data_IF_632709588583
#
_entry.id   IF_632709588583
#
_cell.length_a   1.000
_cell.length_b   1.000
_cell.length_c   1.000
_cell.angle_alpha   90.00
_cell.angle_beta   90.00
_cell.angle_gamma   90.00
#
_symmetry.space_group_name_H-M   'P 1'
#
loop_
_entity.id
_entity.type
_entity.pdbx_description
1 polymer ?
#
# COMPACT_ATOMS: atom_id res chain seq x y z
N UNK A 1 18.83 -35.78 -14.07
CA UNK A 1 17.57 -35.37 -14.78
C UNK A 1 16.21 -34.94 -13.33
N UNK A 2 16.02 -35.89 -12.15
CA UNK A 2 15.20 -35.81 -11.51
C UNK A 2 15.29 -34.91 -10.33
N UNK A 3 16.51 -34.13 -10.13
CA UNK A 3 17.21 -33.36 -9.00
C UNK A 3 16.64 -31.79 -9.71
N UNK A 4 16.59 -31.71 -11.27
CA UNK A 4 16.20 -30.30 -11.28
C UNK A 4 14.69 -30.00 -11.03
N UNK A 5 13.56 -31.01 -10.86
CA UNK A 5 12.20 -30.95 -10.74
C UNK A 5 12.44 -30.27 -9.06
N UNK A 6 12.82 -30.99 -8.07
CA UNK A 6 12.89 -31.26 -6.88
C UNK A 6 13.51 -29.25 -6.39
N UNK A 7 14.98 -29.12 -7.22
CA UNK A 7 14.92 -27.92 -7.02
C UNK A 7 13.53 -26.58 -7.69
N UNK A 8 12.68 -26.97 -8.71
CA UNK A 8 11.67 -26.08 -8.63
C UNK A 8 10.96 -25.78 -8.10
N UNK A 9 10.36 -27.36 -7.39
CA UNK A 9 9.35 -27.23 -6.25
C UNK A 9 9.74 -26.60 -5.33
N UNK A 10 11.08 -26.94 -4.73
CA UNK A 10 11.37 -25.75 -3.06
C UNK A 10 11.54 -24.59 -3.71
N UNK A 11 11.55 -23.71 -5.14
CA UNK A 11 11.68 -22.25 -5.43
C UNK A 11 10.15 -22.18 -5.23
N UNK A 12 9.22 -22.64 -5.72
CA UNK A 12 7.44 -22.80 -6.07
C UNK A 12 7.02 -22.47 -4.56
N UNK A 13 7.52 -23.57 -3.40
CA UNK A 13 7.11 -23.74 -2.37
C UNK A 13 7.77 -22.08 -1.66
N UNK A 14 8.98 -22.15 -1.35
CA UNK A 14 9.25 -21.06 -1.09
C UNK A 14 9.06 -19.82 -1.53
N UNK A 15 8.59 -19.08 -2.98
CA UNK A 15 8.18 -18.06 -3.47
C UNK A 15 6.28 -17.96 -2.29
N UNK A 16 5.65 -19.12 -2.49
CA UNK A 16 4.65 -19.18 -1.73
C UNK A 16 5.00 -18.63 -0.02
N UNK A 17 5.65 -19.44 0.62
CA UNK A 17 5.85 -18.61 1.72
C UNK A 17 6.07 -17.81 2.46
N UNK A 18 7.72 -17.16 1.19
CA UNK A 18 7.74 -16.11 1.46
C UNK A 18 7.05 -14.67 1.61
N UNK A 19 5.81 -15.27 0.66
CA UNK A 19 4.96 -13.79 0.34
C UNK A 19 4.04 -13.77 1.39
N UNK A 20 4.05 -14.79 2.49
CA UNK A 20 3.17 -14.65 3.61
C UNK A 20 3.93 -13.48 4.37
N UNK A 21 4.69 -12.95 3.99
CA UNK A 21 5.28 -12.24 5.86
C UNK A 21 4.96 -10.59 4.83
N UNK A 22 4.57 -9.93 3.94
CA UNK A 22 4.58 -9.20 3.73
C UNK A 22 3.04 -8.76 2.94
N UNK A 23 2.21 -8.16 2.94
CA UNK A 23 1.08 -8.01 2.63
C UNK A 23 1.42 -7.40 1.40
N UNK A 24 1.24 -8.24 0.39
CA UNK A 24 1.29 -7.35 -0.99
C UNK A 24 0.43 -6.35 -1.17
N UNK A 25 0.15 -5.44 -0.29
CA UNK A 25 -0.31 -4.28 -0.21
C UNK A 25 0.35 -2.80 -0.63
N UNK A 26 1.53 -3.31 -0.97
CA UNK A 26 2.44 -2.30 -0.99
C UNK A 26 2.61 -2.10 -3.02
N UNK A 27 2.06 -3.30 -3.38
CA UNK A 27 2.43 -2.89 -4.94
C UNK A 27 0.96 -2.22 -5.89
N UNK A 28 -0.12 -1.61 -5.01
CA UNK A 28 -1.28 -1.03 -5.66
C UNK A 28 -0.63 0.28 -5.50
N UNK A 29 0.00 1.02 -6.41
CA UNK A 29 0.18 2.27 -6.48
C UNK A 29 -1.59 2.90 -7.25
N UNK A 30 -2.29 2.51 -6.39
CA UNK A 30 -3.97 3.54 -6.16
C UNK A 30 -3.64 4.45 -6.13
N UNK A 31 -3.40 5.83 -6.68
CA UNK A 31 -2.94 6.98 -6.63
C UNK A 31 -3.13 7.87 -5.00
N UNK A 32 -2.71 8.64 -4.32
CA UNK A 32 -2.72 9.02 -3.09
C UNK A 32 -3.89 9.20 -3.15
N UNK A 33 -4.90 9.36 -2.88
CA UNK A 33 -6.36 9.42 -2.77
C UNK A 33 -6.25 11.04 -2.67
N UNK A 34 -7.34 11.74 -2.87
CA UNK A 34 -7.23 13.19 -2.11
C UNK A 34 -7.56 13.07 -0.97
N UNK A 35 -7.98 12.45 -0.01
CA UNK A 35 -8.15 12.45 1.40
C UNK A 35 -6.60 11.72 1.82
N UNK A 36 -6.15 11.51 1.61
CA UNK A 36 -4.28 10.97 1.85
C UNK A 36 -3.81 11.62 1.94
N UNK A 37 -3.63 12.80 0.64
CA UNK A 37 -2.98 13.56 0.19
C UNK A 37 -3.15 14.77 1.17
N UNK A 38 -4.35 15.44 1.66
CA UNK A 38 -4.97 16.03 2.74
C UNK A 38 -4.70 15.89 4.11
N UNK A 39 -4.69 14.43 4.54
CA UNK A 39 -3.88 13.92 5.70
C UNK A 39 -2.73 14.35 5.72
N UNK A 40 -2.17 13.88 4.85
CA UNK A 40 -0.51 14.14 4.85
C UNK A 40 -0.41 15.33 5.46
N UNK A 41 -1.12 16.41 4.85
CA UNK A 41 -0.46 18.03 4.76
C UNK A 41 -0.75 18.79 6.65
N UNK A 42 -1.76 17.80 6.60
CA UNK A 42 -2.70 18.39 7.94
C UNK A 42 -1.67 17.83 8.49
N UNK A 43 -1.27 16.46 9.28
CA UNK A 43 -0.15 15.94 10.00
C UNK A 43 1.31 16.97 9.92
N UNK A 44 1.97 17.29 8.65
CA UNK A 44 2.72 17.62 8.29
C UNK A 44 2.58 19.03 8.74
N UNK A 45 1.45 19.84 9.26
CA UNK A 45 1.08 20.77 9.93
C UNK A 45 1.38 21.88 8.97
N UNK A 46 0.99 22.03 7.24
CA UNK A 46 1.33 22.44 6.13
C UNK A 46 -0.43 23.20 6.28
N UNK A 47 -1.68 22.68 6.63
CA UNK A 47 -2.68 22.76 6.87
C UNK A 47 -3.30 23.12 8.39
N UNK A 48 -4.11 24.11 8.47
CA UNK A 48 -4.74 24.15 10.04
C UNK A 48 -6.54 23.06 9.91
N UNK A 49 -6.84 22.70 11.06
CA UNK A 49 -7.67 22.06 11.17
C UNK A 49 -9.11 22.78 10.14
N UNK A 50 -9.26 23.72 10.55
CA UNK A 50 -10.18 24.31 9.56
C UNK A 50 -10.14 23.94 8.04
N UNK A 51 -8.89 24.16 7.60
CA UNK A 51 -8.71 23.98 6.05
C UNK A 51 -8.97 22.81 5.83
N UNK A 52 -8.52 21.43 7.13
CA UNK A 52 -8.83 20.56 6.54
C UNK A 52 -10.07 19.77 6.84
N UNK A 53 -10.94 20.35 7.86
CA UNK A 53 -12.81 20.32 7.51
C UNK A 53 -13.07 20.93 6.68
N UNK A 54 -12.69 21.69 6.16
CA UNK A 54 -13.07 22.61 5.00
C UNK A 54 -12.87 21.51 3.73
N UNK A 55 -12.11 20.99 3.58
CA UNK A 55 -11.35 20.61 2.09
C UNK A 55 -12.11 19.03 2.07
N UNK A 56 -12.06 18.37 3.57
CA UNK A 56 -12.63 16.88 3.66
C UNK A 56 -14.82 17.18 3.16
N UNK A 57 -14.87 18.19 3.69
CA UNK A 57 -16.21 18.24 3.09
C UNK A 57 -16.88 18.57 1.94
N UNK A 58 -15.38 19.05 0.94
CA UNK A 58 -15.49 19.14 -0.55
C UNK A 58 -15.21 17.98 -1.01
N UNK A 59 -14.51 17.01 -0.47
CA UNK A 59 -14.24 15.79 -1.45
C UNK A 59 -15.42 14.88 -1.05
N UNK A 60 -16.28 15.06 -0.13
CA UNK A 60 -17.40 13.96 -0.14
C UNK A 60 -18.35 14.23 -0.56
N UNK A 61 -18.70 15.91 -0.69
CA UNK A 61 -19.97 16.56 -1.92
C UNK A 61 -19.90 16.12 -3.02
#
# INVERSE_FOLDING_TARGET
MMFVWFLLIGIVVYLLFAKSGKPLSGWVKSGETPEDILTKRFVNGEITEEEYKKMQKIIRE
#
